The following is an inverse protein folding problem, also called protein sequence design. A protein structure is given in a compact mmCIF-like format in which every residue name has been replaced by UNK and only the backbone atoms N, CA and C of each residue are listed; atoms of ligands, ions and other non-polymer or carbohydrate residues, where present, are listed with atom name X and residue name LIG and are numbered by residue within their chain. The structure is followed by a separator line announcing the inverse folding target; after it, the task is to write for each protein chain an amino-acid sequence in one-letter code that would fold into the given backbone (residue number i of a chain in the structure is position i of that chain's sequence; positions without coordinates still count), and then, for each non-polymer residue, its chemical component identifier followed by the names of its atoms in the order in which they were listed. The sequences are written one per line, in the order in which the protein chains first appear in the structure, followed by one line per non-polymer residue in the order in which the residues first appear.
data_IF_990546334253
#
_entry.id   IF_990546334253
#
_cell.length_a   1.000
_cell.length_b   1.000
_cell.length_c   1.000
_cell.angle_alpha   90.00
_cell.angle_beta   90.00
_cell.angle_gamma   90.00
#
_symmetry.space_group_name_H-M   'P 1'
#
loop_
_entity.id
_entity.type
_entity.pdbx_description
1 polymer ?
#
# COMPACT_ATOMS: atom_id res chain seq x y z
N UNK A 1 21.05 -13.22 9.15
CA UNK A 1 19.84 -12.45 8.46
C UNK A 1 18.77 -11.36 9.43
N UNK A 2 19.18 -10.01 8.80
CA UNK A 2 18.59 -9.19 10.03
C UNK A 2 17.05 -9.14 9.91
N UNK A 3 16.28 -9.36 10.42
CA UNK A 3 14.98 -9.23 10.41
C UNK A 3 14.61 -7.28 10.62
N UNK A 4 14.77 -6.75 9.78
CA UNK A 4 14.31 -5.42 9.88
C UNK A 4 12.88 -5.07 10.19
N UNK A 5 12.45 -5.38 11.47
CA UNK A 5 11.11 -4.73 12.04
C UNK A 5 10.72 -3.12 11.08
N UNK A 6 9.98 -3.36 10.42
CA UNK A 6 9.32 -2.44 10.31
C UNK A 6 7.94 -1.60 10.81
N UNK A 7 8.59 -0.90 11.74
CA UNK A 7 7.74 0.23 12.42
C UNK A 7 6.93 1.07 11.89
N UNK A 8 5.65 1.19 11.98
CA UNK A 8 4.65 2.38 11.42
C UNK A 8 5.03 2.92 12.50
N UNK A 9 5.39 4.04 11.51
CA UNK A 9 5.32 5.33 12.18
C UNK A 9 3.74 6.41 11.51
N UNK A 10 2.67 6.04 12.84
CA UNK A 10 2.11 7.19 12.66
C UNK A 10 1.26 8.01 13.26
N UNK A 11 0.66 8.91 13.27
CA UNK A 11 0.13 10.28 14.10
C UNK A 11 -1.05 10.13 14.17
N UNK A 12 -2.17 10.33 15.29
CA UNK A 12 -3.24 10.29 15.83
C UNK A 12 -4.13 9.14 15.20
N UNK A 13 -4.97 8.62 16.17
CA UNK A 13 -5.75 7.30 15.96
C UNK A 13 -7.39 7.42 15.03
N UNK A 14 -7.67 8.68 14.55
CA UNK A 14 -8.67 8.32 13.39
C UNK A 14 -7.69 7.52 12.20
N UNK A 15 -6.41 8.31 11.68
CA UNK A 15 -5.83 7.94 11.17
C UNK A 15 -5.20 6.22 10.91
N UNK A 16 -5.45 5.78 12.00
CA UNK A 16 -4.89 3.68 12.16
C UNK A 16 -6.18 3.41 11.43
N UNK A 17 -7.30 3.45 11.82
CA UNK A 17 -8.67 2.89 11.29
C UNK A 17 -9.05 2.89 9.68
N UNK A 18 -8.44 3.98 9.26
CA UNK A 18 -8.45 4.42 7.74
C UNK A 18 -7.17 3.73 7.16
N UNK A 19 -6.39 3.63 7.43
CA UNK A 19 -5.07 2.69 7.25
C UNK A 19 -5.40 1.17 7.50
N UNK A 20 -6.00 0.36 8.72
CA UNK A 20 -6.43 -0.19 8.72
C UNK A 20 -7.72 -1.78 7.87
N UNK A 21 -8.50 0.16 7.72
CA UNK A 21 -9.40 -0.39 6.42
C UNK A 21 -8.81 -0.83 5.58
N UNK A 22 -8.06 -0.17 5.38
CA UNK A 22 -7.32 -0.50 3.11
C UNK A 22 -6.26 -1.60 3.17
N UNK A 23 -5.57 -1.59 4.12
CA UNK A 23 -5.22 -3.08 4.98
C UNK A 23 -5.88 -4.47 4.50
N UNK A 24 -6.94 -4.22 5.26
CA UNK A 24 -7.92 -5.32 5.60
C UNK A 24 -8.79 -5.53 3.64
N UNK A 25 -8.69 -4.67 3.14
CA UNK A 25 -9.38 -4.77 1.50
C UNK A 25 -7.94 -4.94 0.94
N UNK A 26 -7.19 -4.65 1.24
CA UNK A 26 -5.75 -5.46 0.46
C UNK A 26 -5.66 -6.86 0.45
N UNK A 27 -5.53 -7.24 1.77
CA UNK A 27 -5.71 -8.57 2.21
C UNK A 27 -6.67 -9.56 1.80
N UNK A 28 -7.73 -9.06 1.81
CA UNK A 28 -8.83 -9.74 0.99
C UNK A 28 -9.09 -10.09 -0.49
N UNK A 29 -8.85 -8.65 -1.11
CA UNK A 29 -8.42 -8.67 -2.63
C UNK A 29 -7.49 -9.34 -3.46
N UNK A 30 -6.65 -9.74 -2.58
CA UNK A 30 -5.28 -11.12 -2.95
C UNK A 30 -4.70 -11.86 -2.30
N UNK A 31 -5.94 -12.28 -1.31
CA UNK A 31 -6.27 -13.41 -0.84
C UNK A 31 -4.54 -13.30 0.18
N UNK A 32 -4.32 -12.41 1.06
CA UNK A 32 -2.96 -12.26 1.52
C UNK A 32 -3.08 -13.44 3.07
N UNK A 33 -1.51 -14.31 3.37
CA UNK A 33 -1.57 -14.59 4.78
C UNK A 33 -1.87 -13.57 5.45
N UNK A 34 -2.54 -14.25 7.35
CA UNK A 34 -1.88 -13.24 8.11
C UNK A 34 -0.22 -12.93 8.15
N UNK A 35 0.80 -14.06 8.28
CA UNK A 35 2.00 -13.73 8.04
C UNK A 35 2.40 -12.85 6.71
N UNK A 36 2.04 -12.59 6.09
CA UNK A 36 1.83 -11.62 4.85
C UNK A 36 2.48 -10.38 5.36
N UNK A 37 3.37 -9.00 4.57
CA UNK A 37 3.44 -8.42 5.49
C UNK A 37 2.54 -6.82 4.19
N UNK A 38 2.00 -6.30 4.75
CA UNK A 38 1.42 -5.19 3.99
C UNK A 38 1.79 -3.72 5.09
N UNK A 39 2.02 -2.99 4.29
CA UNK A 39 2.09 -1.46 4.60
C UNK A 39 1.23 -0.34 3.61
N UNK A 40 0.88 0.11 4.37
CA UNK A 40 -0.25 1.13 3.92
C UNK A 40 0.63 2.48 4.66
N UNK A 41 0.41 3.38 3.55
CA UNK A 41 1.25 5.19 4.18
C UNK A 41 0.52 5.90 3.04
N UNK A 42 0.38 6.85 3.82
CA UNK A 42 -0.08 8.25 3.19
C UNK A 42 0.93 9.24 2.58
N UNK A 43 1.30 9.80 1.97
CA UNK A 43 2.15 10.08 1.59
C UNK A 43 2.02 11.56 0.87
N UNK A 44 2.91 13.10 0.50
CA UNK A 44 2.49 13.77 -0.04
C UNK A 44 3.52 13.49 -1.61
N UNK A 45 2.64 13.93 -2.79
CA UNK A 45 2.87 13.50 -3.62
C UNK A 45 3.26 15.52 -4.36
N UNK A 46 4.36 15.86 -4.89
CA UNK A 46 5.18 16.46 -5.61
C UNK A 46 5.14 16.97 -7.15
N UNK A 47 4.39 15.57 -7.65
CA UNK A 47 4.61 15.60 -8.97
C UNK A 47 3.76 16.70 -9.56
N UNK A 48 3.82 17.30 -10.60
CA UNK A 48 2.85 18.83 -10.97
C UNK A 48 1.75 18.08 -11.57
N UNK A 49 0.56 18.48 -11.80
CA UNK A 49 -0.75 17.98 -11.87
C UNK A 49 -1.35 16.47 -11.49
N UNK A 50 -0.96 16.39 -10.26
CA UNK A 50 -1.36 15.19 -9.10
C UNK A 50 -1.78 15.35 -7.70
N UNK A 51 -2.93 15.31 -6.51
CA UNK A 51 -3.23 15.40 -5.99
C UNK A 51 -2.00 15.38 -5.18
N UNK A 52 -2.12 16.64 -4.06
CA UNK A 52 -1.11 16.30 -3.55
C UNK A 52 -0.68 15.14 -1.85
N UNK A 53 -1.96 14.46 -1.62
CA UNK A 53 -1.81 12.93 -0.94
C UNK A 53 -2.39 12.07 -1.97
N UNK A 54 -1.09 11.04 -1.29
CA UNK A 54 -1.49 9.83 -1.81
C UNK A 54 -1.53 9.20 -1.61
N UNK A 55 -2.06 7.87 -0.78
CA UNK A 55 -2.39 6.30 -0.48
C UNK A 55 -1.35 5.28 -1.10
N UNK A 56 0.16 5.25 -0.76
CA UNK A 56 0.71 3.91 -1.20
C UNK A 56 0.71 2.71 -0.63
N UNK A 57 0.32 1.58 -0.88
CA UNK A 57 0.08 0.23 -0.66
C UNK A 57 1.23 -0.51 -0.84
N UNK A 58 2.09 -1.27 -0.23
CA UNK A 58 3.25 -2.01 -0.53
C UNK A 58 2.94 -3.96 0.41
N UNK A 59 2.83 -4.90 0.21
CA UNK A 59 2.92 -6.14 0.55
C UNK A 59 3.85 -7.11 -0.12
N UNK A 60 4.18 -7.67 0.38
CA UNK A 60 4.85 -9.07 0.21
C UNK A 60 3.93 -10.63 0.03
N UNK A 61 3.97 -11.00 -1.22
CA UNK A 61 3.42 -12.23 -0.53
C UNK A 61 4.25 -13.17 -1.92
N UNK A 62 3.74 -14.44 -1.48
CA UNK A 62 4.52 -15.18 -3.07
C UNK A 62 5.73 -15.65 -2.61
N UNK A 63 6.59 -15.72 -1.56
CA UNK A 63 7.71 -16.18 -1.77
C UNK A 63 8.63 -14.73 -1.30
N UNK A 64 8.33 -14.02 -0.72
CA UNK A 64 8.70 -12.12 -0.62
C UNK A 64 9.00 -11.77 -1.94
N UNK A 65 7.85 -11.60 -2.89
CA UNK A 65 7.85 -11.38 -3.90
C UNK A 65 7.21 -9.79 -3.88
N UNK A 66 7.51 -8.81 -3.96
CA UNK A 66 7.15 -7.30 -3.23
C UNK A 66 6.04 -6.94 -4.05
N UNK A 67 5.06 -6.25 -3.85
CA UNK A 67 3.94 -5.61 -4.84
C UNK A 67 4.23 -4.25 -4.16
N UNK A 68 3.82 -3.49 -5.01
CA UNK A 68 3.33 -1.77 -4.87
C UNK A 68 2.33 -1.44 -6.08
N UNK A 69 1.74 -0.48 -5.33
CA UNK A 69 0.37 0.40 -5.75
C UNK A 69 0.16 1.32 -5.09
N UNK A 70 -0.22 2.85 -5.69
CA UNK A 70 -0.83 4.26 -5.57
C UNK A 70 -1.84 4.51 -5.96
N UNK A 71 -3.00 5.27 -4.88
CA UNK A 71 -4.07 5.50 -4.71
C UNK A 71 -4.13 6.90 -4.95
N UNK A 72 -3.76 8.22 -5.90
CA UNK A 72 -4.07 9.38 -6.23
C UNK A 72 -5.21 10.43 -4.96
N UNK A 73 -5.33 9.44 -3.97
CA UNK A 73 -6.10 9.74 -2.83
C UNK A 73 -5.49 9.63 -0.94
N UNK A 74 -5.99 11.26 -0.57
CA UNK A 74 -5.97 10.91 1.02
C UNK A 74 -6.40 9.53 1.52
N UNK A 75 -5.94 8.54 2.48
CA UNK A 75 -6.28 7.50 3.49
C UNK A 75 -7.65 7.19 3.44
N UNK A 76 -8.31 8.39 4.21
CA UNK A 76 -9.50 8.86 4.50
C UNK A 76 -10.68 8.12 3.24
N UNK A 77 -10.33 8.86 2.01
CA UNK A 77 -11.36 9.18 0.76
C UNK A 77 -10.98 8.18 -0.05
N UNK A 78 -10.26 6.93 0.17
CA UNK A 78 -10.00 5.47 -0.53
C UNK A 78 -11.32 4.56 0.21
N UNK A 79 -11.66 4.49 -1.11
CA UNK A 79 -12.80 3.13 -1.05
C UNK A 79 -12.48 2.00 -1.68
N UNK A 80 -13.12 0.87 -1.43
CA UNK A 80 -12.48 -0.47 -1.89
C UNK A 80 -12.53 -0.61 -3.35
N UNK A 81 -13.21 -0.13 -4.16
CA UNK A 81 -13.28 -0.03 -5.77
C UNK A 81 -11.88 0.64 -5.67
N UNK A 82 -11.53 1.32 -5.25
CA UNK A 82 -10.30 1.89 -5.81
C UNK A 82 -9.22 1.50 -5.67
N UNK A 83 -9.31 -0.18 -5.15
CA UNK A 83 -8.15 -1.04 -4.89
C UNK A 83 -8.16 -1.21 -6.61
N UNK A 84 -6.92 -2.17 -7.27
CA UNK A 84 -6.67 -2.03 -8.22
C UNK A 84 -7.53 -3.57 -8.34
N UNK A 85 -8.10 -4.47 -9.62
CA UNK A 85 -8.50 -5.78 -9.61
C UNK A 85 -7.70 -6.99 -9.25
N UNK A 86 -8.49 -8.26 -8.87
CA UNK A 86 -7.02 -8.83 -8.96
C UNK A 86 -5.54 -9.43 -10.06
N UNK A 87 -6.81 -9.68 -10.82
CA UNK A 87 -5.97 -9.90 -12.29
C UNK A 87 -4.98 -8.98 -12.74
N UNK A 88 -4.65 -8.02 -12.22
CA UNK A 88 -3.65 -6.79 -12.28
C UNK A 88 -2.66 -7.58 -11.09
N UNK A 89 -2.69 -7.86 -10.48
CA UNK A 89 -1.61 -8.38 -9.52
C UNK A 89 -0.51 -8.74 -10.18
N UNK A 90 -0.07 -9.04 -11.38
CA UNK A 90 1.27 -9.25 -11.39
C UNK A 90 1.69 -8.27 -11.83
N UNK A 91 1.06 -7.34 -12.65
CA UNK A 91 1.52 -5.72 -13.26
C UNK A 91 2.09 -4.89 -11.63
N UNK A 92 1.84 -5.19 -10.53
CA UNK A 92 2.00 -4.68 -9.32
C UNK A 92 3.43 -4.96 -8.89
N UNK A 93 3.80 -6.04 -9.29
CA UNK A 93 5.17 -6.78 -8.68
C UNK A 93 6.27 -5.18 -8.86
N UNK A 94 6.75 -5.16 -7.76
CA UNK A 94 8.27 -3.84 -7.16
C UNK A 94 9.46 -4.25 -7.29
N UNK A 95 10.84 -4.00 -8.08
CA UNK A 95 11.11 -4.36 -8.40
C UNK A 95 12.24 -4.07 -7.59
N UNK A 96 11.49 -2.76 -6.46
CA UNK A 96 12.58 -1.88 -5.63
C UNK A 96 13.59 -1.13 -6.94
N UNK A 97 13.06 -0.70 -7.76
CA UNK A 97 13.72 0.36 -8.67
C UNK A 97 13.73 1.84 -7.69
N UNK A 98 14.67 2.69 -7.84
CA UNK A 98 14.75 3.45 -6.94
C UNK A 98 13.76 4.74 -7.45
N UNK A 99 14.26 4.46 -9.20
CA UNK A 99 13.26 6.02 -9.71
C UNK A 99 13.20 4.72 -11.21
N UNK A 100 12.04 5.45 -11.63
CA UNK A 100 11.20 6.07 -13.29
C UNK A 100 9.68 6.34 -12.67
N UNK A 101 9.53 7.57 -12.53
CA UNK A 101 8.33 8.76 -12.91
C UNK A 101 7.91 9.19 -11.56
#
# INVERSE_FOLDING_TARGET
MGMQTFARKFSTGAALDDLDRVENWTRTRYALQEKDIVLVNEQENRTPGFPRLETVVTFWAEQNIRYRFRIFKPVKGVVETDLPVTWLKPSLIDYGDIDCC
#
